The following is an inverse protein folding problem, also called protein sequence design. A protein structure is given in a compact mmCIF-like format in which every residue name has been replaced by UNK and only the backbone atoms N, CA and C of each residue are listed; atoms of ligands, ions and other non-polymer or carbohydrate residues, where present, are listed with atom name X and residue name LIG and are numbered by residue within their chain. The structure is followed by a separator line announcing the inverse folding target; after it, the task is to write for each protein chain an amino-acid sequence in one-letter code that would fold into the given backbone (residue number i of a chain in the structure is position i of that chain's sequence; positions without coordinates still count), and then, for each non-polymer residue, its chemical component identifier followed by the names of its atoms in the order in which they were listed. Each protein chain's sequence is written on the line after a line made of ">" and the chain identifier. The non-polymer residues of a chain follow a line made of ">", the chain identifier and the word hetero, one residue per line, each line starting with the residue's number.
data_IF_390268440601
#
_entry.id   IF_390268440601
#
_cell.length_a   1.000
_cell.length_b   1.000
_cell.length_c   1.000
_cell.angle_alpha   90.00
_cell.angle_beta   90.00
_cell.angle_gamma   90.00
#
_symmetry.space_group_name_H-M   'P 1'
#
loop_
_entity.id
_entity.type
_entity.pdbx_description
1 polymer ?
#
# COMPACT_ATOMS: atom_id res chain seq x y z
N UNK A 1 -8.76 -7.31 -7.81
CA UNK A 1 -8.70 -7.04 -8.80
C UNK A 1 -8.98 -8.64 -9.61
N UNK A 2 -9.44 -9.68 -8.54
CA UNK A 2 -9.76 -10.95 -9.10
C UNK A 2 -11.36 -11.10 -9.56
N UNK A 3 -12.40 -10.52 -8.81
CA UNK A 3 -13.51 -10.18 -9.40
C UNK A 3 -13.37 -9.59 -10.50
N UNK A 4 -12.89 -8.40 -10.93
CA UNK A 4 -13.14 -8.11 -11.90
C UNK A 4 -12.52 -8.21 -13.36
N UNK A 5 -11.44 -9.55 -13.26
CA UNK A 5 -11.03 -10.72 -13.80
C UNK A 5 -11.88 -11.19 -14.35
N UNK A 6 -12.67 -12.09 -13.16
CA UNK A 6 -13.84 -13.10 -13.59
C UNK A 6 -14.85 -12.68 -14.27
N UNK A 7 -14.63 -11.26 -14.50
CA UNK A 7 -15.70 -10.75 -15.72
C UNK A 7 -15.57 -11.36 -17.17
N UNK A 8 -16.75 -11.04 -18.26
CA UNK A 8 -16.23 -11.50 -19.14
C UNK A 8 -15.21 -10.73 -19.70
N UNK A 9 -14.60 -11.61 -20.87
CA UNK A 9 -13.85 -11.06 -21.67
C UNK A 9 -13.94 -9.30 -22.26
N UNK A 10 -14.94 -8.93 -22.29
CA UNK A 10 -15.72 -7.62 -22.69
C UNK A 10 -16.17 -6.56 -21.65
N UNK A 11 -15.14 -6.82 -20.40
CA UNK A 11 -15.62 -6.24 -19.00
C UNK A 11 -14.75 -5.14 -19.20
N UNK A 12 -15.03 -3.95 -18.20
CA UNK A 12 -14.27 -3.15 -18.02
C UNK A 12 -12.76 -3.25 -18.33
N UNK A 13 -11.72 -2.40 -18.87
CA UNK A 13 -10.57 -1.72 -18.98
C UNK A 13 -10.25 -1.35 -17.19
N UNK A 14 -9.20 -2.10 -16.23
CA UNK A 14 -9.17 -1.63 -15.42
C UNK A 14 -8.03 -1.24 -14.91
N UNK A 15 -7.19 -0.12 -14.48
CA UNK A 15 -5.68 0.59 -13.97
C UNK A 15 -6.06 0.36 -12.67
N UNK A 16 -4.81 -0.55 -12.06
CA UNK A 16 -4.62 -0.44 -10.68
C UNK A 16 -3.53 -0.06 -10.28
N UNK A 17 -3.47 1.26 -9.66
CA UNK A 17 -1.83 1.86 -8.85
C UNK A 17 -2.12 1.44 -7.87
N UNK A 18 -0.89 0.83 -7.29
CA UNK A 18 -0.32 -0.05 -5.70
C UNK A 18 0.93 0.26 -5.30
N UNK A 19 1.17 0.25 -4.17
CA UNK A 19 2.77 -0.03 -3.31
C UNK A 19 2.88 -1.31 -2.85
N UNK A 20 1.78 -2.43 -3.12
CA UNK A 20 1.80 -3.33 -2.73
C UNK A 20 2.62 -4.39 -3.86
N UNK A 21 3.84 -4.74 -3.35
CA UNK A 21 4.51 -5.62 -4.34
C UNK A 21 3.37 -7.15 -4.53
N UNK A 22 3.40 -7.64 -3.75
CA UNK A 22 2.41 -8.75 -3.34
C UNK A 22 1.07 -8.84 -4.42
N UNK A 23 0.69 -8.10 -4.73
CA UNK A 23 0.09 -7.97 -5.95
C UNK A 23 -0.06 -8.37 -7.27
N UNK A 24 1.61 -8.28 -7.13
CA UNK A 24 2.22 -8.23 -9.09
C UNK A 24 2.23 -10.29 -9.42
N UNK A 25 1.84 -10.89 -7.82
CA UNK A 25 2.06 -11.90 -8.27
C UNK A 25 0.93 -12.47 -8.75
N UNK A 26 -0.45 -11.84 -8.33
CA UNK A 26 -1.47 -12.40 -9.51
C UNK A 26 -1.51 -12.57 -11.12
N UNK A 27 -0.46 -11.93 -11.18
CA UNK A 27 -0.10 -11.88 -12.38
C UNK A 27 -0.11 -13.12 -13.20
N UNK A 28 0.95 -14.38 -12.50
CA UNK A 28 1.00 -14.91 -12.84
C UNK A 28 -0.34 -16.34 -12.89
N UNK A 29 -1.46 -15.98 -12.53
CA UNK A 29 -2.69 -16.88 -12.48
C UNK A 29 -3.92 -15.83 -12.87
N UNK A 30 -3.39 -14.45 -13.10
CA UNK A 30 -4.75 -14.08 -14.29
C UNK A 30 -4.53 -13.85 -15.35
N UNK A 31 -4.52 -14.42 -16.21
CA UNK A 31 -4.18 -14.32 -17.71
C UNK A 31 -4.44 -13.09 -18.56
N UNK A 32 -5.17 -12.26 -18.07
CA UNK A 32 -5.66 -11.03 -18.67
C UNK A 32 -5.07 -9.48 -17.84
N UNK A 33 -4.42 -9.87 -16.75
CA UNK A 33 -3.32 -8.97 -16.19
C UNK A 33 -2.16 -8.90 -16.49
N UNK A 34 -1.74 -7.59 -15.94
CA UNK A 34 -0.48 -7.39 -16.70
C UNK A 34 0.31 -6.35 -15.80
N UNK A 35 1.73 -6.71 -15.36
CA UNK A 35 2.32 -5.66 -14.53
C UNK A 35 2.98 -4.14 -15.20
N UNK A 36 3.19 -3.45 -14.53
CA UNK A 36 3.95 -2.00 -15.64
C UNK A 36 4.55 -1.16 -13.89
N UNK A 37 5.71 -0.89 -14.11
CA UNK A 37 6.11 -0.01 -12.99
C UNK A 37 6.60 1.10 -13.38
N UNK A 38 6.66 2.60 -12.93
CA UNK A 38 7.52 3.43 -13.61
C UNK A 38 8.93 3.43 -13.39
N UNK A 39 9.67 3.91 -14.33
CA UNK A 39 11.26 3.33 -14.43
C UNK A 39 11.90 4.56 -13.47
N UNK A 40 12.74 4.23 -12.91
CA UNK A 40 13.48 4.91 -11.79
C UNK A 40 15.33 4.85 -12.58
N UNK A 41 15.35 5.91 -11.80
CA UNK A 41 16.84 5.76 -12.25
C UNK A 41 18.04 5.87 -10.86
N UNK A 42 18.77 4.91 -10.08
CA UNK A 42 19.56 5.26 -9.51
C UNK A 42 20.84 5.57 -9.49
N UNK A 43 21.13 6.44 -8.56
CA UNK A 43 22.73 7.24 -8.57
C UNK A 43 22.85 7.72 -7.07
N UNK A 44 24.14 7.17 -6.85
CA UNK A 44 24.25 6.93 -5.19
C UNK A 44 23.50 7.62 -4.15
N UNK A 45 22.71 5.79 -3.99
CA UNK A 45 21.43 6.18 -2.72
C UNK A 45 20.27 7.17 -3.28
N UNK A 46 20.69 7.86 -4.26
CA UNK A 46 19.52 8.98 -4.78
C UNK A 46 18.88 8.30 -5.85
N UNK A 47 17.30 7.96 -6.19
CA UNK A 47 16.67 8.00 -6.92
C UNK A 47 16.07 9.23 -8.18
N UNK A 48 15.74 8.87 -9.26
CA UNK A 48 15.22 9.81 -9.66
C UNK A 48 14.39 9.06 -10.82
N UNK A 49 12.60 9.66 -10.86
CA UNK A 49 11.80 9.23 -11.57
C UNK A 49 11.89 9.29 -12.68
N UNK A 50 12.00 8.88 -13.94
CA UNK A 50 12.14 9.15 -15.22
C UNK A 50 10.65 9.50 -15.68
N UNK A 51 9.66 8.73 -15.10
CA UNK A 51 8.17 9.24 -15.66
C UNK A 51 8.22 8.70 -16.52
N UNK A 52 8.40 7.05 -17.33
CA UNK A 52 8.27 6.25 -18.02
C UNK A 52 7.87 5.10 -17.22
N UNK A 53 6.54 4.50 -17.76
CA UNK A 53 5.90 3.45 -17.53
C UNK A 53 6.29 2.61 -18.28
N UNK A 54 6.83 1.83 -17.83
CA UNK A 54 7.36 0.09 -18.56
C UNK A 54 6.87 -0.54 -18.19
N UNK A 55 7.04 -2.10 -18.91
CA UNK A 55 6.15 -3.33 -18.27
C UNK A 55 7.15 -4.07 -17.16
N UNK A 56 6.51 -4.94 -16.51
CA UNK A 56 7.22 -5.75 -15.38
C UNK A 56 6.96 -4.81 -14.34
N UNK A 57 7.13 -5.52 -13.18
CA UNK A 57 6.73 -5.43 -11.77
C UNK A 57 8.05 -4.60 -11.48
N UNK A 58 7.59 -3.70 -9.89
CA UNK A 58 9.06 -3.07 -9.54
C UNK A 58 9.99 -3.94 -8.84
N UNK A 59 11.38 -4.31 -8.71
CA UNK A 59 11.85 -5.34 -7.71
C UNK A 59 11.90 -4.83 -6.51
N UNK A 60 11.90 -3.40 -6.12
CA UNK A 60 11.80 -3.08 -4.36
C UNK A 60 10.71 -2.11 -4.70
N UNK A 61 10.42 -1.63 -3.30
CA UNK A 61 10.20 -0.46 -2.77
C UNK A 61 10.67 0.77 -2.86
N UNK A 62 10.39 1.88 -3.27
CA UNK A 62 11.39 3.08 -3.14
C UNK A 62 10.85 4.13 -1.71
N UNK A 63 10.21 3.58 -0.88
CA UNK A 63 9.32 4.27 -0.04
C UNK A 63 10.55 5.46 1.09
N UNK A 64 11.95 4.62 1.34
CA UNK A 64 12.55 5.09 2.13
C UNK A 64 13.05 6.55 1.11
N UNK A 65 13.51 6.12 0.01
CA UNK A 65 14.07 7.55 -0.83
C UNK A 65 13.17 8.03 -0.96
N UNK A 66 11.68 8.01 -1.58
CA UNK A 66 10.65 8.65 -1.52
C UNK A 66 10.62 9.62 -0.42
N UNK A 67 10.96 9.58 1.02
CA UNK A 67 11.16 10.08 2.35
C UNK A 67 12.03 10.77 2.65
N UNK A 68 13.55 10.63 1.65
CA UNK A 68 14.37 10.81 1.76
C UNK A 68 13.99 12.62 0.64
N UNK A 69 13.30 12.13 -0.11
CA UNK A 69 13.37 13.39 -1.60
C UNK A 69 12.18 13.84 -0.62
N UNK A 70 11.73 13.73 -0.14
CA UNK A 70 10.41 14.52 0.62
C UNK A 70 10.91 15.24 2.07
N UNK A 71 12.49 15.01 2.49
CA UNK A 71 13.02 16.32 3.03
C UNK A 71 12.75 15.69 4.57
N UNK A 72 12.82 14.20 5.06
CA UNK A 72 12.60 13.53 6.44
C UNK A 72 13.79 13.49 7.11
N UNK A 73 14.24 13.83 8.07
CA UNK A 73 15.46 13.77 8.84
C UNK A 73 16.16 12.59 8.69
N UNK A 74 17.25 12.99 8.44
CA UNK A 74 18.47 11.52 8.32
C UNK A 74 18.22 10.43 9.02
N UNK A 75 18.42 11.06 10.58
CA UNK A 75 17.77 9.92 11.68
C UNK A 75 16.59 8.78 11.34
N UNK A 76 15.49 9.63 10.78
CA UNK A 76 14.48 8.98 10.36
C UNK A 76 15.05 7.74 9.43
N UNK A 77 15.24 8.20 8.01
CA UNK A 77 15.74 7.36 7.17
C UNK A 77 16.63 6.56 7.43
N UNK A 78 18.15 6.68 8.30
CA UNK A 78 18.85 5.70 8.47
C UNK A 78 18.20 4.75 9.62
N UNK A 79 16.95 4.98 10.67
CA UNK A 79 16.36 4.47 10.90
C UNK A 79 15.69 3.15 10.66
N UNK A 80 14.87 3.71 9.40
CA UNK A 80 14.04 3.28 8.64
C UNK A 80 15.05 2.15 7.72
N UNK A 81 15.82 2.21 7.21
CA UNK A 81 16.67 1.46 6.23
C UNK A 81 17.33 0.14 7.26
N UNK A 82 17.50 0.64 8.63
CA UNK A 82 17.91 -0.44 10.05
C UNK A 82 16.71 -1.58 10.15
N UNK A 83 15.22 -1.22 10.01
CA UNK A 83 14.21 -1.68 10.27
C UNK A 83 13.87 -2.72 8.82
N UNK A 84 13.78 -2.21 7.76
CA UNK A 84 13.90 -2.80 6.79
C UNK A 84 14.65 -3.64 6.42
N UNK A 85 16.14 -4.17 6.76
CA UNK A 85 16.89 -4.69 6.61
C UNK A 85 16.58 -5.78 7.78
N UNK A 86 16.03 -5.40 8.64
CA UNK A 86 15.85 -6.97 9.25
C UNK A 86 14.38 -7.55 9.34
N UNK A 87 13.38 -6.52 8.21
CA UNK A 87 12.31 -7.19 7.92
C UNK A 87 12.92 -8.01 6.99
N UNK A 88 13.22 -7.66 5.86
CA UNK A 88 13.56 -8.93 5.02
C UNK A 88 15.11 -9.56 5.36
N UNK A 89 15.64 -9.49 6.27
CA UNK A 89 16.44 -10.73 6.87
C UNK A 89 15.75 -12.20 7.63
N UNK A 90 14.69 -11.38 8.18
CA UNK A 90 13.47 -12.11 8.98
C UNK A 90 12.41 -12.89 8.35
N UNK A 91 12.36 -12.18 6.82
CA UNK A 91 11.18 -13.35 6.27
C UNK A 91 11.05 -14.39 5.42
N UNK A 92 12.07 -15.00 6.67
CA UNK A 92 11.92 -16.75 6.78
C UNK A 92 10.97 -17.03 7.57
N UNK A 93 10.64 -16.48 8.68
CA UNK A 93 9.55 -17.22 9.45
C UNK A 93 8.31 -15.80 10.65
N UNK A 94 7.99 -15.12 9.39
CA UNK A 94 6.82 -14.13 10.46
C UNK A 94 5.44 -14.63 10.58
N UNK A 95 5.16 -15.32 10.72
CA UNK A 95 3.66 -15.16 11.39
C UNK A 95 3.60 -13.76 11.99
N UNK A 96 2.72 -12.87 10.96
CA UNK A 96 2.16 -11.50 11.69
C UNK A 96 1.25 -11.96 12.93
N UNK A 97 1.38 -11.67 13.96
CA UNK A 97 0.27 -11.73 15.38
C UNK A 97 -0.61 -11.13 14.75
N UNK A 98 -1.69 -11.73 14.87
CA UNK A 98 -2.91 -11.23 14.60
C UNK A 98 -3.31 -10.28 15.13
N UNK A 99 -3.94 -9.06 14.49
CA UNK A 99 -4.33 -7.83 14.82
C UNK A 99 -5.53 -7.54 15.97
N UNK A 100 -4.86 -7.17 17.13
CA UNK A 100 -5.82 -7.53 18.39
C UNK A 100 -6.35 -6.40 18.26
N UNK A 101 -7.73 -7.08 17.60
CA UNK A 101 -9.08 -6.15 17.70
C UNK A 101 -9.36 -5.47 18.94
N UNK A 102 -8.96 -4.49 19.17
CA UNK A 102 -9.61 -3.95 20.83
C UNK A 102 -10.98 -3.48 20.72
N UNK A 103 -11.85 -4.19 21.66
CA UNK A 103 -12.79 -4.35 21.97
C UNK A 103 -13.37 -2.71 21.62
N UNK A 104 -14.12 -2.46 20.70
CA UNK A 104 -15.31 -0.88 20.62
C UNK A 104 -15.82 -0.65 21.95
N UNK A 105 -15.05 0.24 22.35
CA UNK A 105 -16.05 0.91 23.68
C UNK A 105 -17.79 1.31 23.10
N UNK A 106 -18.57 0.88 24.12
CA UNK A 106 -20.30 0.59 23.42
C UNK A 106 -20.09 2.25 23.73
N UNK A 107 -20.28 2.88 23.04
CA UNK A 107 -21.00 4.44 23.06
C UNK A 107 -22.28 4.46 23.21
N UNK A 108 -22.66 4.38 24.64
CA UNK A 108 -23.99 4.82 25.15
C UNK A 108 -24.68 5.83 24.59
N UNK A 109 -25.49 6.03 23.78
CA UNK A 109 -25.89 7.59 23.52
C UNK A 109 -27.35 7.25 24.13
N UNK A 110 -27.21 7.85 24.90
CA UNK A 110 -27.92 8.96 26.36
C UNK A 110 -29.45 9.19 24.79
N UNK A 111 -31.19 8.91 25.67
CA UNK A 111 -31.94 9.49 24.76
C UNK A 111 -32.16 10.83 24.91
N UNK A 112 -32.04 11.58 23.83
CA UNK A 112 -32.41 12.49 23.40
C UNK A 112 -33.78 13.13 24.25
N UNK A 113 -33.63 14.12 24.96
CA UNK A 113 -34.60 15.06 25.85
C UNK A 113 -35.64 15.38 24.72
N UNK A 114 -36.83 14.78 24.74
CA UNK A 114 -38.10 15.51 23.85
C UNK A 114 -38.51 16.88 23.69
N UNK A 115 -38.11 17.36 25.10
CA UNK A 115 -38.39 18.77 25.44
C UNK A 115 -38.62 19.97 25.15
N UNK A 116 -38.45 19.89 23.82
CA UNK A 116 -37.65 21.47 22.98
C UNK A 116 -38.28 21.68 21.88
N UNK A 117 -39.64 20.51 21.06
CA UNK A 117 -40.95 20.96 20.16
C UNK A 117 -41.86 21.49 20.63
N UNK A 118 -41.87 22.17 21.59
CA UNK A 118 -42.84 23.38 22.25
C UNK A 118 -42.65 24.77 22.42
N UNK A 119 -42.94 25.33 21.07
CA UNK A 119 -42.67 27.09 21.19
C UNK A 119 -42.65 27.20 19.24
N UNK A 120 -44.10 26.94 19.15
CA UNK A 120 -44.79 27.56 18.08
C UNK A 120 -45.93 27.03 17.66
#
# INVERSE_FOLDING_TARGET
>A
VEHLHRGPASGPRTLVATHYQELTQLAHGLLRLRNFSVAVKEWNDDIVFVRRVVPGAADRSYGIQVARLAGLPLSVIDRAKTILAKLESDDTSVSLPAPQVRPKKKITVAPADDSQLSLL
#
